data_IF_580179006926
#
_entry.id   IF_580179006926
#
_cell.length_a   1.000
_cell.length_b   1.000
_cell.length_c   1.000
_cell.angle_alpha   90.00
_cell.angle_beta   90.00
_cell.angle_gamma   90.00
#
_symmetry.space_group_name_H-M   'P 1'
#
loop_
_entity.id
_entity.type
_entity.pdbx_description
1 polymer ?
#
# COMPACT_ATOMS: atom_id res chain seq x y z
N UNK A 1 -17.59 -9.77 -25.78
CA UNK A 1 -17.36 -10.04 -24.71
C UNK A 1 -16.61 -8.97 -23.92
N UNK A 2 -17.07 -8.38 -22.49
CA UNK A 2 -15.80 -7.60 -21.79
C UNK A 2 -14.96 -8.76 -21.14
N UNK A 3 -13.55 -8.38 -20.94
CA UNK A 3 -12.37 -9.37 -20.64
C UNK A 3 -12.80 -9.58 -19.08
N UNK A 4 -13.49 -8.41 -18.09
CA UNK A 4 -14.11 -8.73 -16.72
C UNK A 4 -15.23 -8.68 -16.65
N UNK A 5 -16.36 -9.36 -15.52
CA UNK A 5 -17.70 -8.71 -15.24
C UNK A 5 -17.42 -7.81 -13.85
N UNK A 6 -18.33 -6.97 -14.00
CA UNK A 6 -18.53 -5.82 -12.51
C UNK A 6 -19.46 -6.15 -11.91
N UNK A 7 -19.39 -6.86 -10.57
CA UNK A 7 -20.52 -7.42 -9.86
C UNK A 7 -20.71 -6.09 -8.77
N UNK A 8 -21.66 -6.26 -8.49
CA UNK A 8 -22.38 -5.09 -7.77
C UNK A 8 -23.15 -5.59 -6.20
N UNK A 9 -22.77 -5.04 -5.35
CA UNK A 9 -22.92 -4.71 -4.23
C UNK A 9 -22.89 -3.63 -3.22
N UNK A 10 -24.08 -2.64 -3.71
CA UNK A 10 -23.75 -1.43 -3.20
C UNK A 10 -24.01 -0.85 -1.57
N UNK A 11 -23.31 -0.28 -0.84
CA UNK A 11 -23.09 -0.15 0.47
C UNK A 11 -24.82 0.74 0.73
N UNK A 12 -25.50 0.73 2.12
CA UNK A 12 -26.34 1.22 2.74
C UNK A 12 -26.14 3.01 2.31
N UNK A 13 -26.66 3.73 2.41
CA UNK A 13 -26.49 5.17 2.73
C UNK A 13 -26.35 5.65 4.13
N UNK A 14 -25.51 6.18 4.11
CA UNK A 14 -25.18 6.63 5.90
C UNK A 14 -23.69 7.35 5.91
N UNK A 15 -23.78 8.21 6.49
CA UNK A 15 -22.80 9.72 6.85
C UNK A 15 -21.39 9.05 6.96
N UNK A 16 -20.82 7.69 6.89
CA UNK A 16 -19.80 7.12 7.41
C UNK A 16 -18.69 6.83 6.08
N UNK A 17 -19.82 5.57 5.45
CA UNK A 17 -19.16 4.81 4.22
C UNK A 17 -19.83 5.50 2.59
N UNK A 18 -21.13 5.54 3.18
CA UNK A 18 -21.98 6.28 1.52
C UNK A 18 -22.82 7.17 1.96
N UNK A 19 -22.29 8.30 1.34
CA UNK A 19 -23.22 9.25 1.68
C UNK A 19 -24.41 9.74 0.85
N UNK A 20 -24.50 9.34 -0.07
CA UNK A 20 -24.91 8.95 -1.30
C UNK A 20 -24.83 10.84 -1.87
N UNK A 21 -24.02 12.12 -1.26
CA UNK A 21 -24.04 13.14 -2.59
C UNK A 21 -23.33 12.27 -3.61
N UNK A 22 -23.71 13.38 -4.49
CA UNK A 22 -23.09 13.07 -6.25
C UNK A 22 -21.88 13.45 -6.18
N UNK A 23 -21.37 12.99 -7.15
CA UNK A 23 -19.81 13.63 -7.36
C UNK A 23 -20.39 14.96 -8.27
N UNK A 24 -19.35 16.09 -8.38
CA UNK A 24 -19.58 17.09 -9.10
C UNK A 24 -19.26 16.78 -11.02
N UNK A 25 -18.30 16.16 -10.64
CA UNK A 25 -17.63 15.47 -11.96
C UNK A 25 -16.69 14.29 -11.98
N UNK A 26 -16.84 13.53 -13.13
CA UNK A 26 -15.78 12.91 -12.79
C UNK A 26 -14.04 13.19 -13.14
N UNK A 27 -13.30 13.85 -12.76
CA UNK A 27 -11.88 14.27 -13.55
C UNK A 27 -10.77 13.27 -13.44
N UNK A 28 -10.87 12.80 -12.61
CA UNK A 28 -9.84 11.41 -12.69
C UNK A 28 -10.15 10.21 -12.00
N UNK A 29 -9.39 8.99 -12.02
CA UNK A 29 -9.65 8.04 -11.58
C UNK A 29 -8.69 8.00 -10.58
N UNK A 30 -8.46 7.39 -9.23
CA UNK A 30 -7.34 6.74 -8.09
C UNK A 30 -7.25 5.42 -8.33
N UNK A 31 -5.77 4.77 -8.29
CA UNK A 31 -5.70 3.41 -8.03
C UNK A 31 -5.11 3.72 -6.61
N UNK A 32 -5.97 2.50 -5.65
CA UNK A 32 -5.26 2.46 -4.30
C UNK A 32 -4.84 0.86 -4.55
N UNK A 33 -4.48 0.60 -3.26
CA UNK A 33 -3.95 -0.75 -2.20
C UNK A 33 -4.74 -1.17 -0.96
N UNK A 34 -5.63 -1.79 -0.84
CA UNK A 34 -6.17 -2.52 0.45
C UNK A 34 -5.07 -2.32 1.90
N UNK A 35 -3.44 -1.94 1.64
CA UNK A 35 -2.66 -2.65 2.26
C UNK A 35 -3.14 -4.00 3.43
N UNK A 36 -4.05 -4.71 3.06
CA UNK A 36 -4.42 -5.50 3.63
C UNK A 36 -3.89 -6.69 3.60
N UNK A 37 -2.69 -7.42 4.07
CA UNK A 37 -2.36 -8.67 3.84
C UNK A 37 -2.81 -9.60 4.41
N UNK A 38 -4.12 -9.37 5.26
CA UNK A 38 -4.72 -10.50 5.99
C UNK A 38 -5.33 -11.75 4.73
N UNK A 39 -5.02 -12.86 5.33
CA UNK A 39 -5.62 -14.11 4.80
C UNK A 39 -7.07 -13.79 4.30
N UNK A 40 -7.97 -14.02 3.93
CA UNK A 40 -9.15 -13.69 3.41
C UNK A 40 -9.75 -12.25 3.37
N UNK A 41 -8.94 -11.19 3.12
CA UNK A 41 -8.96 -9.99 3.02
C UNK A 41 -9.34 -9.68 1.56
N UNK A 42 -10.23 -10.17 1.06
CA UNK A 42 -10.91 -10.11 -0.64
C UNK A 42 -11.69 -9.17 -0.32
N UNK A 43 -12.23 -8.63 -2.01
CA UNK A 43 -13.01 -7.80 -2.14
C UNK A 43 -14.43 -7.88 -1.22
N UNK A 44 -15.06 -8.70 -1.01
CA UNK A 44 -16.32 -8.99 0.00
C UNK A 44 -16.19 -8.84 0.92
N UNK A 45 -14.59 -9.26 1.75
CA UNK A 45 -14.76 -8.91 2.97
C UNK A 45 -14.39 -7.19 3.22
N UNK A 46 -13.80 -6.86 2.18
CA UNK A 46 -14.05 -5.21 2.39
C UNK A 46 -15.58 -4.86 2.00
N UNK A 47 -15.97 -5.12 1.58
CA UNK A 47 -17.26 -4.70 1.70
C UNK A 47 -18.10 -5.23 3.07
N UNK A 48 -17.93 -6.24 3.46
CA UNK A 48 -18.43 -6.39 4.68
C UNK A 48 -18.09 -5.73 5.80
N UNK A 49 -16.83 -5.01 5.87
CA UNK A 49 -16.19 -4.23 6.93
C UNK A 49 -16.46 -2.53 6.59
N UNK A 50 -16.46 -2.05 5.24
CA UNK A 50 -17.27 -0.81 4.90
C UNK A 50 -19.26 -1.13 5.17
N UNK A 51 -19.74 -2.07 5.14
CA UNK A 51 -21.01 -2.01 5.83
C UNK A 51 -21.09 -2.19 7.26
N UNK A 52 -19.72 -2.42 7.98
CA UNK A 52 -20.20 -2.64 9.20
C UNK A 52 -19.40 -1.77 10.08
N UNK A 53 -18.00 -2.37 10.48
CA UNK A 53 -17.11 -1.96 10.99
C UNK A 53 -16.62 -0.51 11.13
N UNK A 54 -16.42 0.07 9.60
CA UNK A 54 -16.49 1.00 9.70
C UNK A 54 -17.33 2.72 9.96
N UNK A 55 -18.39 1.56 9.81
CA UNK A 55 -19.69 3.05 10.16
C UNK A 55 -19.58 2.61 12.34
N UNK A 56 -19.44 1.34 12.49
CA UNK A 56 -19.42 1.56 13.76
C UNK A 56 -17.88 2.23 14.34
N UNK A 57 -16.91 2.43 13.60
CA UNK A 57 -15.89 3.68 14.12
C UNK A 57 -15.85 4.68 13.72
N UNK A 58 -17.39 5.14 13.55
CA UNK A 58 -17.54 6.46 12.29
C UNK A 58 -16.38 6.91 11.63
N UNK A 59 -15.73 5.93 10.54
CA UNK A 59 -14.88 6.18 10.01
C UNK A 59 -15.34 6.88 8.36
N UNK A 60 -14.56 7.85 8.46
CA UNK A 60 -14.92 8.62 6.93
C UNK A 60 -13.93 8.11 5.65
N UNK A 61 -14.47 6.91 5.36
CA UNK A 61 -13.70 6.39 4.27
C UNK A 61 -14.45 4.82 3.94
N UNK A 62 -14.19 4.72 2.29
CA UNK A 62 -15.03 4.32 1.23
C UNK A 62 -14.40 4.38 -0.01
N UNK A 63 -14.29 3.39 -1.20
CA UNK A 63 -13.82 2.97 -2.42
C UNK A 63 -15.33 2.75 -3.58
N UNK A 64 -14.61 3.07 -4.17
CA UNK A 64 -15.90 2.46 -5.09
C UNK A 64 -16.00 1.52 -5.80
N UNK A 65 -14.54 0.53 -5.56
CA UNK A 65 -14.44 -0.23 -6.64
C UNK A 65 -13.41 -1.15 -5.51
N UNK A 66 -13.78 -3.03 -5.44
CA UNK A 66 -12.39 -3.67 -4.87
C UNK A 66 -12.23 -4.50 -6.05
N UNK A 67 -10.99 -4.82 -6.64
CA UNK A 67 -10.41 -5.41 -7.18
C UNK A 67 -10.01 -6.92 -6.47
N UNK A 68 -10.39 -8.64 -6.70
CA UNK A 68 -9.44 -8.77 -6.16
C UNK A 68 -8.92 -9.98 -7.25
N UNK A 69 -8.47 -11.11 -6.79
CA UNK A 69 -7.50 -11.90 -7.96
C UNK A 69 -8.79 -13.26 -8.95
N UNK A 70 -10.06 -12.89 -7.99
CA UNK A 70 -11.37 -13.40 -8.78
C UNK A 70 -12.25 -13.01 -9.67
N UNK A 71 -12.46 -11.76 -8.83
CA UNK A 71 -13.73 -10.59 -9.20
C UNK A 71 -13.23 -9.13 -8.75
N UNK A 72 -14.41 -8.85 -9.82
CA UNK A 72 -14.16 -6.83 -9.34
C UNK A 72 -15.88 -6.71 -8.56
N UNK A 73 -15.76 -5.93 -7.88
CA UNK A 73 -16.93 -5.44 -6.69
C UNK A 73 -17.40 -3.86 -6.80
N UNK A 74 -18.22 -3.40 -7.34
CA UNK A 74 -18.61 -2.61 -7.20
C UNK A 74 -19.33 -2.42 -5.65
N UNK A 75 -19.20 -1.06 -5.03
CA UNK A 75 -19.77 -1.17 -3.69
C UNK A 75 -20.27 0.53 -3.50
N UNK A 76 -20.07 1.35 -4.44
CA UNK A 76 -20.97 2.62 -4.09
C UNK A 76 -20.86 2.85 -6.36
N UNK A 77 -22.43 3.67 -5.88
CA UNK A 77 -22.66 4.08 -8.03
C UNK A 77 -21.53 5.00 -8.37
N UNK A 78 -20.80 4.99 -9.57
CA UNK A 78 -19.68 6.15 -9.97
C UNK A 78 -20.47 7.78 -10.04
N UNK A 79 -21.90 7.57 -10.07
CA UNK A 79 -22.41 9.20 -9.77
C UNK A 79 -22.29 9.37 -8.66
N UNK A 80 -21.58 8.60 -7.46
CA UNK A 80 -21.69 9.34 -5.91
C UNK A 80 -20.53 9.26 -5.40
N UNK A 81 -20.07 10.52 -4.81
CA UNK A 81 -19.24 10.49 -3.64
C UNK A 81 -18.50 9.03 -3.09
N UNK A 82 -17.34 9.00 -3.00
CA UNK A 82 -16.51 7.77 -2.30
C UNK A 82 -15.14 8.58 -0.99
N UNK A 83 -15.44 8.36 -0.24
CA UNK A 83 -14.11 8.94 0.70
C UNK A 83 -12.87 8.00 0.98
N UNK A 84 -12.03 8.20 -0.52
CA UNK A 84 -10.65 7.47 -0.41
C UNK A 84 -9.48 8.06 -0.82
N UNK A 85 -9.98 9.41 -0.75
CA UNK A 85 -8.44 10.20 -0.99
C UNK A 85 -8.68 11.92 -0.28
N UNK A 86 -8.80 11.44 1.31
CA UNK A 86 -9.08 12.89 2.13
C UNK A 86 -7.42 13.00 2.31
N UNK A 87 -7.17 14.45 2.19
CA UNK A 87 -6.27 15.14 2.83
C UNK A 87 -6.38 16.80 4.04
N UNK A 88 -5.79 17.11 4.50
CA UNK A 88 -5.49 18.81 5.19
C UNK A 88 -5.23 19.56 3.74
N UNK A 89 -4.42 18.88 3.19
CA UNK A 89 -4.48 19.59 1.66
C UNK A 89 -3.64 18.64 0.53
N UNK A 90 -4.04 19.48 -0.23
CA UNK A 90 -3.79 18.41 -2.01
C UNK A 90 -2.74 18.71 -2.58
N UNK A 91 -1.82 18.02 -3.34
CA UNK A 91 -0.62 18.57 -4.45
C UNK A 91 -0.97 19.50 -5.56
N UNK A 92 -2.22 18.99 -5.56
CA UNK A 92 -2.69 19.30 -7.04
C UNK A 92 -4.21 20.39 -6.88
N UNK A 93 -4.10 21.06 -8.03
CA UNK A 93 -5.50 21.93 -8.28
C UNK A 93 -6.26 20.91 -9.03
N UNK A 94 -5.93 20.03 -9.79
CA UNK A 94 -6.27 19.96 -11.02
C UNK A 94 -7.76 18.81 -11.30
N UNK A 95 -7.99 18.53 -9.78
CA UNK A 95 -9.20 17.85 -8.79
C UNK A 95 -9.73 18.56 -8.10
N UNK A 96 -10.31 19.76 -8.73
CA UNK A 96 -10.74 20.60 -7.38
C UNK A 96 -10.31 21.17 -6.24
N UNK A 97 -10.84 21.68 -5.25
CA UNK A 97 -10.26 21.98 -3.89
C UNK A 97 -10.47 20.98 -3.07
N UNK A 98 -11.59 19.88 -3.29
CA UNK A 98 -12.06 18.50 -2.76
C UNK A 98 -12.10 17.00 -3.93
N UNK A 99 -10.96 16.36 -3.90
CA UNK A 99 -10.51 15.59 -4.59
C UNK A 99 -11.56 14.12 -4.65
N UNK A 100 -12.06 13.89 -3.62
CA UNK A 100 -12.95 12.58 -3.49
C UNK A 100 -14.27 13.00 -3.99
N UNK A 101 -14.95 14.34 -4.29
CA UNK A 101 -15.86 14.48 -5.11
C UNK A 101 -16.07 14.85 -6.30
N UNK A 102 -14.36 14.65 -6.64
CA UNK A 102 -14.26 15.00 -7.77
C UNK A 102 -13.33 13.40 -9.13
N UNK A 103 -13.21 12.75 -8.25
CA UNK A 103 -13.12 11.05 -8.40
C UNK A 103 -13.27 9.70 -8.16
N UNK A 104 -12.85 8.72 -8.90
CA UNK A 104 -13.46 7.49 -8.88
C UNK A 104 -12.27 6.41 -8.09
N UNK A 105 -12.53 6.03 -6.95
CA UNK A 105 -11.66 5.25 -6.36
C UNK A 105 -11.28 3.71 -6.21
N UNK A 106 -10.43 3.22 -7.10
CA UNK A 106 -10.14 1.39 -7.36
C UNK A 106 -9.22 1.35 -6.28
N UNK A 107 -9.72 0.13 -5.30
CA UNK A 107 -8.52 -0.47 -4.44
C UNK A 107 -8.10 -1.84 -4.90
N UNK A 108 -7.04 -2.29 -5.09
CA UNK A 108 -6.11 -3.47 -5.24
C UNK A 108 -6.61 -4.20 -3.87
N UNK A 109 -6.91 -5.39 -3.68
CA UNK A 109 -6.78 -6.91 -2.98
C UNK A 109 -5.42 -6.83 -3.06
N UNK A 110 -4.90 -7.42 -1.55
CA UNK A 110 -3.34 -7.62 -1.43
C UNK A 110 -3.19 -8.60 -0.26
N UNK A 111 -4.51 -9.34 -0.33
CA UNK A 111 -4.46 -10.64 0.76
C UNK A 111 -3.44 -11.87 0.37
N UNK A 112 -2.83 -12.19 0.86
CA UNK A 112 -1.74 -13.32 1.02
C UNK A 112 -2.16 -14.86 0.45
N UNK A 113 -3.79 -15.02 0.58
CA UNK A 113 -4.37 -15.88 -0.43
C UNK A 113 -5.06 -15.87 -1.55
N UNK A 114 -4.78 -14.15 -1.97
CA UNK A 114 -5.66 -13.96 -3.60
C UNK A 114 -4.58 -13.92 -4.18
N UNK A 115 -4.56 -13.96 -5.76
CA UNK A 115 -3.47 -13.76 -6.63
C UNK A 115 -3.77 -12.03 -7.15
N UNK A 116 -2.53 -11.70 -6.53
CA UNK A 116 -2.49 -10.04 -6.67
C UNK A 116 -2.09 -9.49 -8.11
N UNK A 117 -1.12 -10.89 -8.46
CA UNK A 117 -1.19 -10.53 -10.62
C UNK A 117 -2.89 -10.52 -11.00
N UNK A 118 -3.87 -11.10 -11.04
CA UNK A 118 -4.67 -11.16 -11.43
C UNK A 118 -6.00 -9.69 -10.55
N UNK A 119 -5.48 -9.66 -9.34
CA UNK A 119 -6.56 -8.35 -8.87
C UNK A 119 -5.47 -7.05 -9.84
N UNK A 120 -4.32 -7.29 -9.67
CA UNK A 120 -3.87 -5.87 -10.89
C UNK A 120 -4.26 -5.78 -12.07
N UNK A 121 -4.05 -6.84 -12.92
CA UNK A 121 -4.93 -7.19 -14.13
C UNK A 121 -5.79 -6.80 -14.68
N UNK A 122 -6.95 -6.99 -13.48
CA UNK A 122 -8.11 -6.84 -13.05
C UNK A 122 -8.50 -4.98 -13.13
N UNK A 123 -7.27 -4.42 -12.13
CA UNK A 123 -7.05 -3.38 -11.88
C UNK A 123 -6.89 -2.29 -12.79
N UNK A 124 -5.95 -3.06 -13.96
CA UNK A 124 -5.73 -2.01 -14.97
C UNK A 124 -6.91 -2.18 -16.12
N UNK A 125 -7.31 -2.83 -16.26
CA UNK A 125 -8.39 -3.11 -17.19
C UNK A 125 -9.91 -2.02 -16.59
N UNK A 126 -10.73 -2.08 -15.25
CA UNK A 126 -10.89 -1.78 -14.89
C UNK A 126 -10.82 -0.40 -14.89
N UNK A 127 -9.51 0.30 -14.61
CA UNK A 127 -9.07 1.59 -14.72
C UNK A 127 -9.38 2.34 -16.46
N UNK A 128 -8.97 1.40 -16.81
CA UNK A 128 -9.10 1.57 -18.90
C UNK A 128 -10.57 1.86 -18.91
N UNK A 129 -11.68 1.37 -18.47
CA UNK A 129 -13.19 1.01 -18.89
C UNK A 129 -13.32 2.18 -17.86
N UNK A 130 -12.84 3.02 -16.59
CA UNK A 130 -13.50 4.10 -16.47
C UNK A 130 -12.88 5.55 -17.10
N UNK A 131 -11.63 5.51 -17.33
CA UNK A 131 -11.11 6.36 -18.07
C UNK A 131 -12.32 6.74 -19.31
N UNK A 132 -12.36 4.98 -20.35
CA UNK A 132 -13.11 5.90 -21.68
C UNK A 132 -14.29 6.38 -21.45
N UNK A 133 -14.86 5.51 -20.31
CA UNK A 133 -16.66 6.18 -19.81
C UNK A 133 -16.86 7.31 -19.75
N UNK A 134 -15.64 8.30 -19.01
CA UNK A 134 -15.18 9.16 -18.84
C UNK A 134 -15.08 10.25 -19.31
N UNK A 135 -14.29 9.47 -20.49
CA UNK A 135 -13.97 10.47 -21.43
C UNK A 135 -12.61 11.29 -21.10
N UNK A 136 -11.80 10.50 -20.08
CA UNK A 136 -10.66 10.84 -19.81
C UNK A 136 -9.45 10.33 -20.20
N UNK A 137 -7.99 10.42 -20.07
CA UNK A 137 -6.95 10.38 -20.74
C UNK A 137 -6.37 9.38 -19.78
N UNK A 138 -4.90 8.88 -20.36
CA UNK A 138 -3.93 8.02 -19.37
C UNK A 138 -3.23 9.26 -18.04
N UNK A 139 -3.54 10.27 -18.21
CA UNK A 139 -2.74 11.53 -17.07
C UNK A 139 -3.88 11.93 -16.19
N UNK A 140 -5.30 11.34 -16.54
CA UNK A 140 -6.10 11.23 -15.40
C UNK A 140 -6.52 10.25 -14.74
N UNK A 141 -5.17 9.55 -14.66
CA UNK A 141 -5.16 8.11 -14.02
C UNK A 141 -3.89 8.72 -12.63
N UNK A 142 -4.33 8.75 -11.15
CA UNK A 142 -3.84 8.95 -10.34
C UNK A 142 -3.54 7.99 -9.07
N UNK A 143 -1.98 7.76 -8.35
CA UNK A 143 -2.03 7.26 -7.49
C UNK A 143 -2.85 7.97 -6.20
N UNK A 144 -3.54 7.41 -5.11
CA UNK A 144 -3.58 8.58 -3.86
C UNK A 144 -2.13 9.06 -3.37
N UNK A 145 -0.78 8.78 -3.68
CA UNK A 145 -0.06 9.16 -3.20
C UNK A 145 0.67 10.37 -4.58
N UNK A 146 -0.41 10.28 -5.57
CA UNK A 146 0.02 11.63 -6.31
C UNK A 146 -0.91 13.15 -6.03
N UNK A 147 -1.96 12.45 -5.17
CA UNK A 147 -2.85 13.66 -4.52
C UNK A 147 -2.68 14.35 -3.52
N UNK A 148 -2.26 13.98 -2.68
CA UNK A 148 -2.14 13.88 -0.74
C UNK A 148 -0.72 13.04 -0.73
N UNK A 149 0.68 12.57 -1.30
CA UNK A 149 1.70 12.29 -0.81
C UNK A 149 1.37 11.12 0.76
N UNK A 150 0.39 10.04 0.44
CA UNK A 150 0.11 9.14 1.31
C UNK A 150 0.91 8.02 0.30
N UNK A 151 1.64 6.84 1.07
CA UNK A 151 1.94 5.89 0.24
C UNK A 151 1.39 4.78 -0.29
N UNK A 152 0.64 5.00 -1.30
CA UNK A 152 -0.45 4.39 -1.74
C UNK A 152 -1.04 4.53 -2.97
N UNK A 153 -0.92 3.56 -4.10
CA UNK A 153 -0.35 2.27 -3.48
C UNK A 153 1.22 1.84 -3.59
N UNK A 154 1.60 1.54 -2.37
CA UNK A 154 2.40 1.24 -1.19
C UNK A 154 3.94 0.56 -2.86
N UNK A 155 3.78 -0.46 -3.77
CA UNK A 155 4.10 -1.23 -4.69
C UNK A 155 4.24 -0.19 -5.71
N UNK A 156 3.47 0.95 -5.92
CA UNK A 156 4.12 1.92 -7.09
C UNK A 156 4.89 3.00 -6.53
N UNK A 157 5.08 3.47 -4.89
CA UNK A 157 5.88 4.28 -4.25
C UNK A 157 6.95 4.04 -4.11
N UNK A 158 7.28 2.50 -3.45
CA UNK A 158 8.71 2.26 -2.75
C UNK A 158 9.05 1.03 -3.79
N UNK A 159 10.55 0.89 -4.29
CA UNK A 159 11.14 0.04 -5.09
C UNK A 159 11.16 -1.77 -4.33
N UNK A 160 11.46 -1.35 -2.62
CA UNK A 160 11.39 -2.59 -2.03
C UNK A 160 9.54 -3.34 -2.17
N UNK A 161 8.80 -2.70 -2.14
CA UNK A 161 7.05 -3.19 -2.15
C UNK A 161 7.32 -3.49 -3.51
N UNK A 162 7.49 -2.59 -4.66
CA UNK A 162 7.66 -3.15 -6.01
C UNK A 162 8.28 -4.44 -6.56
N UNK A 163 9.43 -5.06 -5.75
CA UNK A 163 10.46 -6.15 -5.47
C UNK A 163 9.55 -7.46 -5.40
N UNK A 164 8.94 -7.03 -3.40
CA UNK A 164 8.06 -7.83 -3.03
C UNK A 164 7.03 -8.47 -3.79
N UNK A 165 6.23 -7.63 -4.43
CA UNK A 165 5.04 -8.05 -5.27
C UNK A 165 5.60 -8.32 -6.74
N UNK A 166 6.75 -8.62 -7.16
CA UNK A 166 7.12 -8.69 -8.24
C UNK A 166 7.08 -8.06 -9.68
N UNK A 167 6.96 -6.56 -9.30
CA UNK A 167 6.37 -5.99 -10.12
C UNK A 167 7.29 -4.99 -11.20
N UNK A 168 9.04 -5.84 -10.63
CA UNK A 168 10.43 -5.49 -11.07
C UNK A 168 11.03 -4.59 -10.29
N UNK A 169 12.65 -4.54 -10.83
CA UNK A 169 13.28 -3.13 -10.28
C UNK A 169 12.78 -2.54 -8.92
N UNK A 170 11.89 -1.30 -9.67
CA UNK A 170 11.51 -0.20 -9.15
C UNK A 170 10.27 -0.10 -9.65
N UNK A 171 9.80 0.96 -8.19
CA UNK A 171 8.25 1.73 -7.99
C UNK A 171 8.11 2.10 -9.00
N UNK A 172 8.85 3.01 -10.30
CA UNK A 172 8.81 4.05 -11.06
C UNK A 172 8.44 3.47 -12.49
N UNK A 173 9.01 2.49 -12.61
CA UNK A 173 8.81 1.44 -13.67
C UNK A 173 7.99 0.65 -13.72
N UNK A 174 7.83 -0.19 -12.35
CA UNK A 174 6.04 -0.78 -11.89
C UNK A 174 4.67 0.08 -12.23
N UNK A 175 5.20 1.52 -12.26
CA UNK A 175 4.03 2.35 -12.31
C UNK A 175 4.14 2.94 -13.52
N UNK A 176 4.95 3.21 -14.55
CA UNK A 176 4.64 2.98 -15.69
C UNK A 176 4.65 1.66 -16.74
N UNK A 177 4.49 0.90 -16.27
CA UNK A 177 4.41 -0.64 -16.69
C UNK A 177 2.72 -0.80 -16.54
N UNK A 178 2.11 -0.07 -15.79
CA UNK A 178 1.07 -0.26 -15.02
C UNK A 178 -0.01 0.86 -15.79
N UNK A 179 0.78 1.85 -16.29
CA UNK A 179 0.15 2.98 -16.77
C UNK A 179 0.07 2.44 -18.30
N UNK A 180 0.99 1.44 -19.17
CA UNK A 180 0.89 0.93 -20.55
C UNK A 180 0.21 0.29 -20.73
N UNK A 181 -0.39 -0.80 -19.35
CA UNK A 181 -1.00 -1.87 -19.44
C UNK A 181 -2.36 -1.13 -19.33
N UNK A 182 -2.66 0.12 -19.09
CA UNK A 182 -4.11 0.55 -18.94
C UNK A 182 -4.13 0.89 -20.42
N UNK A 183 -3.47 1.58 -20.98
CA UNK A 183 -3.42 1.92 -22.17
C UNK A 183 -3.25 1.09 -23.26
N UNK A 184 -3.33 -0.14 -22.75
CA UNK A 184 -3.34 -1.18 -23.74
C UNK A 184 -4.80 -2.16 -23.69
N UNK A 185 -5.28 -1.75 -22.72
CA UNK A 185 -6.72 -1.90 -22.72
C UNK A 185 -7.51 -1.01 -23.03
N UNK A 186 -7.40 0.35 -23.49
CA UNK A 186 -8.19 1.45 -23.93
C UNK A 186 -8.12 1.25 -25.69
N UNK A 187 -7.29 0.83 -25.72
CA UNK A 187 -7.25 0.22 -27.59
C UNK A 187 -6.56 1.19 -28.25
N UNK A 188 -6.38 0.76 -29.46
CA UNK A 188 -5.97 2.02 -30.60
C UNK A 188 -6.65 3.03 -30.73
N UNK A 189 -6.04 4.38 -30.85
CA UNK A 189 -6.79 5.71 -30.94
C UNK A 189 -6.45 6.28 -29.75
N UNK A 190 -6.54 6.18 -28.84
CA UNK A 190 -6.07 6.67 -27.18
C UNK A 190 -4.83 6.88 -27.02
N UNK A 191 -4.88 8.14 -27.83
CA UNK A 191 -3.25 9.52 -27.35
C UNK A 191 -2.65 9.51 -26.14
N UNK A 192 -1.92 8.52 -26.01
CA UNK A 192 -1.05 9.07 -24.10
C UNK A 192 -1.09 10.64 -24.45
N UNK A 193 -1.40 11.04 -23.05
CA UNK A 193 -1.76 12.55 -22.62
C UNK A 193 -0.47 13.39 -22.75
N UNK A 194 -0.10 14.82 -23.32
CA UNK A 194 0.39 15.49 -23.66
C UNK A 194 0.47 16.39 -22.23
N UNK A 195 -0.26 16.14 -21.07
CA UNK A 195 -0.82 16.72 -19.85
C UNK A 195 1.07 16.30 -19.12
N UNK A 196 1.54 17.76 -18.27
CA UNK A 196 2.27 17.23 -17.51
C UNK A 196 2.48 16.49 -16.68
N UNK A 197 2.96 15.12 -16.21
CA UNK A 197 2.32 14.64 -14.82
C UNK A 197 3.02 15.39 -13.73
N UNK A 198 1.81 15.54 -12.54
CA UNK A 198 1.88 16.17 -11.37
C UNK A 198 3.22 16.05 -10.79
N UNK A 199 3.69 16.94 -10.62
CA UNK A 199 5.77 16.71 -10.71
C UNK A 199 5.21 16.33 -9.62
N UNK A 200 6.33 15.72 -8.92
CA UNK A 200 7.20 14.83 -7.76
C UNK A 200 7.16 16.21 -6.64
N UNK A 201 6.94 16.45 -5.59
CA UNK A 201 6.99 17.25 -4.65
C UNK A 201 8.43 18.12 -4.68
N UNK A 202 8.42 18.99 -4.88
CA UNK A 202 9.85 19.71 -5.06
C UNK A 202 10.59 19.47 -3.85
N UNK A 203 11.83 18.53 -3.49
CA UNK A 203 12.19 18.03 -2.58
C UNK A 203 12.21 16.53 -1.75
N UNK A 204 11.39 16.00 -2.78
CA UNK A 204 11.13 14.51 -2.90
C UNK A 204 12.58 13.74 -3.58
N UNK A 205 13.60 13.87 -2.56
CA UNK A 205 14.71 12.76 -2.68
C UNK A 205 13.77 11.61 -2.15
N UNK A 206 13.20 10.88 -2.20
CA UNK A 206 13.44 9.99 -1.30
C UNK A 206 14.56 9.11 -2.21
N UNK A 207 15.50 9.35 -0.86
CA UNK A 207 16.51 8.31 -0.73
C UNK A 207 15.60 7.12 0.02
N UNK A 208 16.27 6.08 -0.28
CA UNK A 208 15.77 4.72 0.13
C UNK A 208 15.68 4.79 1.88
N UNK A 209 14.91 5.00 2.57
CA UNK A 209 15.17 4.91 4.05
C UNK A 209 14.53 3.69 4.30
N UNK A 210 15.73 2.80 3.76
CA UNK A 210 15.27 1.58 4.57
C UNK A 210 14.72 1.99 6.15
N UNK A 211 13.41 1.48 5.85
CA UNK A 211 12.40 1.93 6.93
C UNK A 211 13.20 0.95 8.10
N UNK A 212 13.80 1.60 9.30
CA UNK A 212 14.70 1.16 9.98
C UNK A 212 14.26 -0.07 10.61
N UNK A 213 14.51 -1.63 10.87
CA UNK A 213 14.28 -2.42 11.37
C UNK A 213 13.27 -2.63 12.43
N UNK A 214 12.23 -2.56 12.88
CA UNK A 214 11.34 -2.42 14.73
C UNK A 214 12.05 -3.57 15.26
N UNK A 215 12.00 -4.90 14.97
CA UNK A 215 12.52 -6.20 15.08
C UNK A 215 13.45 -6.73 14.78
N UNK A 216 14.07 -7.62 16.06
CA UNK A 216 14.79 -8.70 15.57
C UNK A 216 14.48 -9.69 15.81
N UNK A 217 14.62 -11.17 15.20
CA UNK A 217 13.95 -12.35 15.46
C UNK A 217 15.32 -13.30 15.48
N UNK A 218 15.55 -14.13 16.27
CA UNK A 218 16.43 -15.28 16.77
C UNK A 218 16.66 -16.18 15.68
N UNK A 219 17.29 -16.39 14.23
CA UNK A 219 17.44 -17.32 13.45
C UNK A 219 18.34 -18.63 14.26
N UNK A 220 19.10 -18.49 15.17
CA UNK A 220 19.99 -19.34 15.43
C UNK A 220 19.46 -20.47 16.42
N UNK A 221 19.70 -22.21 15.92
CA UNK A 221 19.26 -22.94 16.08
C UNK A 221 19.94 -24.02 17.14
N UNK A 222 21.28 -23.76 17.46
CA UNK A 222 22.08 -24.50 18.37
C UNK A 222 21.32 -24.37 20.61
N UNK A 223 21.47 -25.69 20.58
CA UNK A 223 20.88 -25.64 21.95
C UNK A 223 21.38 -24.67 22.76
N UNK A 224 22.55 -24.00 22.88
CA UNK A 224 22.99 -22.97 23.72
C UNK A 224 22.54 -21.75 23.57
N UNK A 225 21.65 -21.21 22.09
CA UNK A 225 20.82 -20.15 22.03
C UNK A 225 21.54 -18.63 21.69
N UNK A 226 20.99 -17.68 22.11
CA UNK A 226 22.09 -16.20 21.51
C UNK A 226 22.06 -15.49 23.26
N UNK A 227 22.83 -15.23 23.36
CA UNK A 227 23.43 -14.28 24.26
C UNK A 227 23.11 -13.32 24.63
N UNK A 228 22.22 -12.37 25.74
CA UNK A 228 21.80 -10.99 25.93
C UNK A 228 22.73 -10.35 26.71
N UNK A 229 23.15 -9.41 26.60
CA UNK A 229 23.94 -8.67 27.49
C UNK A 229 23.44 -7.44 28.29
N UNK A 230 23.59 -6.49 29.49
CA UNK A 230 23.52 -5.35 29.51
C UNK A 230 24.08 -4.20 28.79
N UNK A 231 25.39 -4.59 28.48
CA UNK A 231 26.33 -3.79 27.41
C UNK A 231 26.38 -4.26 26.19
N UNK A 232 26.85 -2.57 25.33
CA UNK A 232 27.04 -3.67 24.23
C UNK A 232 28.33 -3.60 23.88
N UNK A 233 28.92 -4.75 24.85
CA UNK A 233 29.97 -5.11 25.09
C UNK A 233 30.02 -7.16 24.62
N UNK A 234 30.71 -7.93 24.27
CA UNK A 234 30.70 -9.48 23.71
C UNK A 234 31.33 -9.94 24.57
N UNK A 235 32.46 -8.50 25.67
CA UNK A 235 32.96 -9.80 27.02
C UNK A 235 32.42 -9.49 28.11
N UNK A 236 31.31 -8.55 27.78
CA UNK A 236 30.66 -8.20 29.37
C UNK A 236 29.99 -10.00 29.61
N UNK A 237 29.53 -9.73 30.80
CA UNK A 237 28.65 -10.64 31.31
C UNK A 237 27.57 -11.33 30.71
N UNK A 238 26.88 -12.90 30.59
CA UNK A 238 25.82 -12.81 29.69
C UNK A 238 24.87 -12.49 30.75
N UNK A 239 23.82 -11.64 30.19
CA UNK A 239 22.57 -11.34 31.29
C UNK A 239 21.83 -12.64 31.00
N UNK A 240 21.37 -13.06 29.76
CA UNK A 240 20.01 -14.23 29.75
C UNK A 240 20.54 -15.48 28.17
N UNK A 241 19.71 -16.33 27.99
CA UNK A 241 20.06 -16.72 26.50
C UNK A 241 18.68 -16.62 25.98
N UNK A 242 18.34 -16.42 24.45
CA UNK A 242 17.09 -16.36 24.45
C UNK A 242 17.25 -17.17 23.10
N UNK A 243 16.02 -18.06 22.91
CA UNK A 243 16.48 -19.48 21.74
C UNK A 243 15.89 -18.87 20.09
N UNK A 244 15.48 -19.87 19.77
CA UNK A 244 14.69 -19.67 17.83
C UNK A 244 13.56 -19.23 17.97
N UNK A 245 13.22 -18.63 17.42
CA UNK A 245 11.70 -17.79 16.97
C UNK A 245 11.77 -16.76 18.04
N UNK A 246 12.47 -16.51 19.18
CA UNK A 246 12.30 -15.28 19.84
C UNK A 246 12.34 -14.07 19.03
N UNK A 247 11.98 -12.79 19.11
CA UNK A 247 11.66 -11.88 18.40
C UNK A 247 11.71 -10.62 19.51
N UNK A 248 12.61 -9.84 19.38
CA UNK A 248 12.74 -8.38 20.24
C UNK A 248 12.57 -7.23 19.48
N UNK A 249 12.23 -6.00 20.28
CA UNK A 249 12.00 -4.71 19.43
C UNK A 249 13.31 -3.85 19.42
N UNK A 250 13.58 -3.60 18.54
CA UNK A 250 15.35 -3.04 18.34
C UNK A 250 15.04 -1.06 18.57
N UNK A 251 15.92 -0.45 18.65
CA UNK A 251 16.01 0.56 18.93
C UNK A 251 17.38 1.54 18.83
N UNK A 252 18.07 0.96 18.38
CA UNK A 252 19.43 0.72 17.94
C UNK A 252 20.76 0.27 17.55
N UNK A 253 21.13 -0.19 16.47
CA UNK A 253 22.60 -0.58 16.22
C UNK A 253 23.46 -0.12 16.49
N UNK A 254 24.41 -0.65 17.22
CA UNK A 254 25.47 -0.10 18.41
C UNK A 254 26.70 -1.05 17.42
N UNK A 255 28.13 -0.31 17.80
CA UNK A 255 29.50 -0.66 17.22
C UNK A 255 30.05 -1.13 18.54
N UNK A 256 30.56 -2.37 18.79
CA UNK A 256 31.18 -2.77 19.77
C UNK A 256 32.89 -2.35 20.06
N UNK A 257 33.83 -2.37 20.98
CA UNK A 257 35.11 -2.25 21.24
C UNK A 257 35.72 -2.81 20.44
N UNK A 258 35.38 -4.44 20.10
CA UNK A 258 35.47 -5.07 19.24
C UNK A 258 35.19 -5.08 17.88
N UNK A 259 34.59 -4.36 17.26
CA UNK A 259 34.28 -4.08 15.78
C UNK A 259 32.92 -4.64 15.38
N UNK A 260 32.31 -5.18 16.10
CA UNK A 260 31.39 -6.40 15.65
C UNK A 260 29.88 -5.29 15.98
N UNK A 261 29.22 -5.64 15.87
CA UNK A 261 27.59 -4.78 15.62
C UNK A 261 26.46 -5.76 16.55
N UNK A 262 25.93 -4.85 17.47
CA UNK A 262 24.62 -5.06 18.27
C UNK A 262 23.47 -4.60 17.79
N UNK A 263 22.34 -4.84 18.46
CA UNK A 263 21.22 -4.34 18.22
C UNK A 263 21.06 -4.21 20.00
N UNK A 264 20.61 -2.70 20.45
CA UNK A 264 19.97 -1.96 21.57
C UNK A 264 18.52 -3.04 21.33
N UNK A 265 17.82 -3.12 22.31
CA UNK A 265 16.45 -3.59 22.55
C UNK A 265 15.81 -2.51 23.38
N UNK A 266 14.59 -2.47 22.91
CA UNK A 266 13.51 -1.97 24.28
C UNK A 266 13.85 -1.77 25.66
N UNK A 267 14.10 -3.06 25.98
CA UNK A 267 14.40 -3.15 26.90
C UNK A 267 15.71 -2.37 27.83
N UNK A 268 16.56 -1.64 27.27
CA UNK A 268 18.11 -1.48 27.01
C UNK A 268 18.93 -2.61 27.11
N UNK A 269 18.40 -4.19 26.80
CA UNK A 269 19.53 -4.96 26.97
C UNK A 269 20.42 -4.78 25.49
N UNK A 270 21.52 -5.94 25.39
CA UNK A 270 21.89 -6.03 23.91
C UNK A 270 22.30 -7.76 23.20
N UNK A 271 21.69 -7.51 22.10
CA UNK A 271 22.08 -8.93 21.59
C UNK A 271 22.41 -8.61 20.01
N UNK A 272 23.58 -9.86 19.59
CA UNK A 272 24.31 -9.69 18.36
C UNK A 272 23.55 -9.40 17.07
N UNK A 273 24.06 -8.37 16.24
CA UNK A 273 23.41 -8.11 14.61
C UNK A 273 23.98 -9.12 13.68
N UNK A 274 25.01 -10.13 14.67
CA UNK A 274 25.69 -11.05 13.17
C UNK A 274 24.17 -11.79 12.38
N UNK A 275 24.28 -12.09 11.21
CA UNK A 275 23.12 -12.57 10.60
C UNK A 275 22.95 -14.26 10.80
N UNK A 276 24.20 -14.38 10.80
CA UNK A 276 24.19 -15.78 11.31
C UNK A 276 23.11 -16.30 12.75
N UNK A 277 23.06 -15.46 13.00
CA UNK A 277 22.20 -15.70 14.77
C UNK A 277 20.60 -15.15 14.74
N UNK A 278 20.75 -13.37 14.22
CA UNK A 278 19.38 -13.03 14.33
C UNK A 278 19.27 -12.60 12.63
N UNK A 279 17.94 -12.22 12.19
CA UNK A 279 17.22 -11.69 11.00
C UNK A 279 16.59 -10.73 11.58
N UNK A 280 16.53 -9.01 10.85
CA UNK A 280 15.78 -8.12 11.16
C UNK A 280 14.66 -8.43 10.21
N UNK A 281 13.36 -7.66 11.05
CA UNK A 281 12.06 -7.57 10.42
C UNK A 281 11.67 -6.24 9.87
N UNK A 282 10.47 -5.89 9.08
CA UNK A 282 10.80 -4.84 9.16
C UNK A 282 9.53 -3.89 9.81
N UNK A 283 9.54 -2.83 10.48
CA UNK A 283 7.99 -2.53 10.62
C UNK A 283 6.87 -1.58 9.94
N UNK A 284 5.66 -1.59 10.48
CA UNK A 284 4.73 -1.10 10.21
C UNK A 284 4.75 0.39 9.04
#
# INVERSE_FOLDING_TARGET
MAKYTINESLLQVNPYTRTGIKLKKVMGIVIHWTANKGKGASDTAHYRYYSGGAISAKSYASAHYFCDGDSILRVIPDNEMAYHVGARSYRTNRLGSYPNNMTIGVETCVNVDGNFKQALDRSAWLVAKLLKDNKLGIDDLYRHYDITGKDCPRYFVYDATAREYGLGDSAAKAWSAFKAQVVAYMGEGTKLSTKPPIAKPAGSTYKDKEVAPTLVKVIYKGRDGVAVRKTADFSAPVHSYVKYGDAFTIVKKVKTKQGEYMWRLKSGLFITAHEKYVKTIGGK
#
